data_IF_223697557883
#
_entry.id   IF_223697557883
#
_cell.length_a   1.000
_cell.length_b   1.000
_cell.length_c   1.000
_cell.angle_alpha   90.00
_cell.angle_beta   90.00
_cell.angle_gamma   90.00
#
_symmetry.space_group_name_H-M   'P 1'
#
loop_
_entity.id
_entity.type
_entity.pdbx_description
1 polymer ?
#
# COMPACT_ATOMS: atom_id res chain seq x y z
N UNK A 1 18.01 10.76 -7.00
CA UNK A 1 17.12 10.29 -7.34
C UNK A 1 15.70 10.64 -6.58
N UNK A 2 14.89 11.53 -6.98
CA UNK A 2 13.90 11.50 -6.19
C UNK A 2 12.20 10.39 -6.37
N UNK A 3 12.44 10.26 -5.21
CA UNK A 3 11.88 8.57 -5.19
C UNK A 3 10.28 8.83 -4.72
N UNK A 4 8.90 8.80 -5.70
CA UNK A 4 7.91 8.96 -5.18
C UNK A 4 7.15 8.18 -5.73
N UNK A 5 6.77 7.31 -4.88
CA UNK A 5 6.16 6.08 -5.22
C UNK A 5 6.53 4.71 -4.51
N UNK A 6 6.00 3.62 -5.18
CA UNK A 6 6.23 2.32 -4.47
C UNK A 6 7.49 1.81 -3.42
N UNK A 7 9.01 2.20 -4.24
CA UNK A 7 10.14 2.27 -3.84
C UNK A 7 10.64 2.88 -2.59
N UNK A 8 9.93 4.19 -2.20
CA UNK A 8 9.86 4.77 -1.11
C UNK A 8 8.91 4.30 -0.24
N UNK A 9 8.20 3.77 -0.45
CA UNK A 9 7.33 3.10 0.32
C UNK A 9 7.90 1.56 1.06
N UNK A 10 8.42 0.74 0.21
CA UNK A 10 8.84 -0.55 0.42
C UNK A 10 10.27 -0.37 1.78
N UNK A 11 10.98 1.02 1.28
CA UNK A 11 11.87 1.16 2.32
C UNK A 11 11.14 2.26 3.85
N UNK A 12 10.09 2.74 3.42
CA UNK A 12 9.66 3.53 4.81
C UNK A 12 9.26 2.42 5.93
N UNK A 13 8.38 1.78 5.28
CA UNK A 13 7.80 0.27 6.31
C UNK A 13 8.65 -0.32 6.74
N UNK A 14 10.09 -0.82 6.60
CA UNK A 14 10.75 -1.42 7.49
C UNK A 14 11.39 -0.25 8.87
N UNK A 15 11.39 0.80 7.75
CA UNK A 15 12.11 1.79 9.22
C UNK A 15 10.72 1.99 9.87
N UNK A 16 9.51 2.09 9.73
CA UNK A 16 8.25 2.09 10.68
C UNK A 16 8.37 1.12 11.95
N UNK A 17 7.87 0.11 11.19
CA UNK A 17 7.62 -1.03 11.57
C UNK A 17 8.47 -2.22 12.08
N UNK A 18 9.90 -1.88 12.26
CA UNK A 18 10.87 -3.21 12.63
C UNK A 18 11.70 -2.74 13.96
N UNK A 19 11.29 -1.96 14.55
CA UNK A 19 12.20 -1.71 15.31
C UNK A 19 11.98 -2.44 16.04
N UNK A 20 13.08 -2.87 17.28
CA UNK A 20 13.13 -4.37 18.11
C UNK A 20 11.37 -4.75 19.00
N UNK A 21 11.25 -3.16 19.55
CA UNK A 21 9.87 -3.28 20.73
C UNK A 21 8.67 -3.27 19.84
N UNK A 22 8.50 -2.94 18.84
CA UNK A 22 7.42 -3.28 17.15
C UNK A 22 6.65 -4.91 16.81
N UNK A 23 8.13 -5.10 16.80
CA UNK A 23 8.58 -6.42 16.08
C UNK A 23 7.83 -7.50 17.30
N UNK A 24 8.71 -7.18 18.99
CA UNK A 24 8.55 -8.18 19.89
C UNK A 24 6.72 -7.73 20.47
N UNK A 25 6.09 -7.13 20.31
CA UNK A 25 4.78 -6.50 20.32
C UNK A 25 3.98 -7.78 19.22
N UNK A 26 4.23 -7.03 18.03
CA UNK A 26 3.32 -7.64 17.15
C UNK A 26 3.55 -8.98 17.19
N UNK A 27 4.74 -9.74 17.47
CA UNK A 27 4.77 -11.29 17.52
C UNK A 27 4.13 -11.79 19.05
N UNK A 28 3.52 -10.81 19.62
CA UNK A 28 2.79 -11.75 20.87
C UNK A 28 1.28 -11.36 21.15
N UNK A 29 0.99 -10.20 20.29
CA UNK A 29 -0.20 -9.75 19.70
C UNK A 29 -0.66 -9.40 18.67
N UNK A 30 -2.02 -10.10 18.31
CA UNK A 30 -2.98 -10.06 16.94
C UNK A 30 -2.87 -8.89 16.73
N UNK A 31 -2.53 -8.37 16.10
CA UNK A 31 -3.05 -7.20 14.88
C UNK A 31 -3.83 -7.08 13.85
N UNK A 32 -4.33 -5.99 13.76
CA UNK A 32 -4.99 -5.92 12.35
C UNK A 32 -4.99 -4.25 11.87
N UNK A 33 -4.53 -4.17 10.52
CA UNK A 33 -4.45 -2.28 10.39
C UNK A 33 -5.15 -2.28 9.23
N UNK A 34 -5.64 -0.88 9.64
CA UNK A 34 -6.62 -0.27 8.24
C UNK A 34 -5.47 1.23 7.73
N UNK A 35 -5.91 0.78 6.33
CA UNK A 35 -5.19 2.48 5.60
C UNK A 35 -5.91 3.45 6.11
N UNK A 36 -4.76 4.74 6.35
CA UNK A 36 -4.91 5.64 6.54
C UNK A 36 -4.52 6.93 5.95
N UNK A 37 -4.61 8.39 5.88
CA UNK A 37 -4.73 9.54 5.18
C UNK A 37 -3.23 9.49 5.17
N UNK A 38 -2.25 9.65 6.67
CA UNK A 38 -1.27 9.57 6.70
C UNK A 38 0.13 8.26 5.91
N UNK A 39 -0.70 7.48 5.33
CA UNK A 39 -0.35 6.21 4.45
C UNK A 39 0.06 7.14 3.53
N UNK A 40 -0.36 8.14 2.79
CA UNK A 40 0.01 8.71 1.27
C UNK A 40 0.67 9.96 1.79
N UNK A 41 0.04 10.98 2.61
CA UNK A 41 0.59 12.21 2.83
C UNK A 41 -0.58 13.00 4.08
N UNK A 42 -0.15 13.40 4.95
CA UNK A 42 -0.93 14.51 6.18
C UNK A 42 -2.10 15.55 4.92
N UNK A 43 -3.24 14.96 5.63
CA UNK A 43 -4.58 16.00 5.19
C UNK A 43 -4.34 15.61 3.52
N UNK A 44 -4.18 14.46 3.27
CA UNK A 44 -4.89 13.60 1.61
C UNK A 44 -6.05 13.64 1.41
N UNK A 45 -6.75 14.35 0.38
CA UNK A 45 -7.65 14.30 0.07
C UNK A 45 -8.69 15.34 0.40
N UNK A 46 -8.54 16.86 0.77
CA UNK A 46 -9.05 17.55 1.88
C UNK A 46 -9.68 18.55 1.26
N UNK A 47 -9.67 18.63 0.30
CA UNK A 47 -10.15 19.58 -0.51
C UNK A 47 -10.60 19.20 -2.35
N UNK A 48 -11.33 19.79 -3.33
CA UNK A 48 -11.71 19.05 -4.56
C UNK A 48 -10.15 20.27 -5.41
N UNK A 49 -10.28 21.58 -5.24
CA UNK A 49 -9.46 22.44 -5.04
C UNK A 49 -7.84 21.92 -5.25
N UNK A 50 -7.69 21.20 -3.86
CA UNK A 50 -6.44 20.54 -3.98
C UNK A 50 -5.98 19.45 -4.78
N UNK A 51 -7.37 18.67 -4.92
CA UNK A 51 -7.16 17.25 -5.39
C UNK A 51 -6.88 17.81 -7.25
N UNK A 52 -7.50 18.63 -7.63
CA UNK A 52 -7.32 19.19 -9.00
C UNK A 52 -6.08 20.32 -9.29
N UNK A 53 -5.51 20.25 -8.44
CA UNK A 53 -4.00 20.78 -8.09
C UNK A 53 -2.85 19.61 -8.44
N UNK A 54 -3.08 18.91 -7.39
CA UNK A 54 -1.97 17.58 -7.19
C UNK A 54 -2.48 16.55 -8.11
N UNK A 55 -3.35 16.26 -8.45
CA UNK A 55 -3.83 15.55 -9.72
C UNK A 55 -2.81 16.18 -11.56
N UNK A 56 -2.74 17.53 -10.98
CA UNK A 56 -1.56 17.67 -12.38
C UNK A 56 -0.06 17.54 -12.27
N UNK A 57 0.05 17.34 -11.48
CA UNK A 57 1.37 16.75 -10.87
C UNK A 57 1.90 15.35 -11.24
N UNK A 58 3.11 15.44 -12.34
CA UNK A 58 4.00 14.36 -12.67
C UNK A 58 4.26 12.98 -11.81
N UNK A 59 4.04 13.51 -10.10
CA UNK A 59 4.12 11.71 -9.91
C UNK A 59 3.41 11.60 -8.84
N UNK A 60 2.18 12.34 -8.65
CA UNK A 60 1.22 12.26 -7.79
C UNK A 60 0.62 10.68 -7.72
N UNK A 61 0.05 10.59 -9.07
CA UNK A 61 0.11 8.86 -9.26
C UNK A 61 0.52 8.02 -8.96
N UNK A 62 2.02 8.07 -9.18
CA UNK A 62 2.92 7.01 -8.69
C UNK A 62 2.71 6.76 -7.04
N UNK A 63 2.68 8.43 -6.41
CA UNK A 63 2.94 8.17 -4.84
C UNK A 63 1.38 7.47 -4.53
N UNK A 64 -0.07 7.85 -5.34
CA UNK A 64 -0.71 7.01 -4.65
C UNK A 64 -0.81 5.86 -4.86
N UNK A 65 -0.54 5.28 -5.88
CA UNK A 65 -0.27 3.78 -6.39
C UNK A 65 0.84 3.16 -5.34
N UNK A 66 2.16 3.63 -5.32
CA UNK A 66 2.78 2.79 -4.03
C UNK A 66 1.96 2.71 -2.92
N UNK A 67 0.97 3.78 -2.15
CA UNK A 67 0.56 3.78 -0.98
C UNK A 67 0.00 2.83 -1.10
N UNK A 68 -1.05 2.86 -1.85
CA UNK A 68 -1.82 1.33 -1.84
C UNK A 68 -1.52 0.25 -1.86
N UNK A 69 -0.44 -0.02 -2.67
CA UNK A 69 0.55 -1.13 -3.55
C UNK A 69 1.08 -1.96 -1.79
N UNK A 70 1.17 -1.27 -1.42
CA UNK A 70 2.42 -0.95 -0.11
C UNK A 70 1.85 -1.83 1.16
N UNK A 71 0.63 -0.64 1.36
CA UNK A 71 -0.54 -1.06 2.33
C UNK A 71 -1.21 -2.68 1.99
N UNK A 72 -1.76 -2.54 1.16
CA UNK A 72 -2.25 -3.85 0.46
C UNK A 72 -0.56 -5.31 0.93
N UNK A 73 0.39 -5.43 0.60
CA UNK A 73 1.36 -6.01 0.91
C UNK A 73 1.32 -6.02 2.19
N UNK A 74 1.59 -5.05 3.04
CA UNK A 74 2.55 -5.18 4.08
C UNK A 74 0.99 -5.32 5.65
N UNK A 75 -0.24 -4.70 5.00
CA UNK A 75 -1.22 -5.13 6.17
C UNK A 75 -2.37 -5.54 5.44
N UNK A 76 -2.80 -4.95 4.46
CA UNK A 76 -4.10 -5.92 4.06
C UNK A 76 -4.66 -7.61 4.03
N UNK A 77 -3.60 -7.57 2.94
CA UNK A 77 -3.05 -9.14 2.82
C UNK A 77 -2.95 -10.48 4.36
N UNK A 78 -2.49 -9.78 5.50
CA UNK A 78 -2.65 -10.34 6.84
C UNK A 78 -3.46 -10.43 7.45
N UNK A 79 -4.35 -9.18 7.11
CA UNK A 79 -5.78 -9.15 8.02
C UNK A 79 -6.61 -10.11 7.17
N UNK A 80 -6.63 -10.83 5.90
CA UNK A 80 -7.65 -11.68 5.42
C UNK A 80 -7.93 -12.95 6.30
N UNK A 81 -8.96 -13.26 6.10
CA UNK A 81 -8.76 -14.83 6.71
C UNK A 81 -7.97 -15.67 5.17
N UNK A 82 -7.62 -17.27 5.82
CA UNK A 82 -7.45 -18.00 4.89
C UNK A 82 -8.26 -18.29 3.71
N UNK A 83 -9.49 -18.38 3.77
CA UNK A 83 -10.54 -18.23 2.80
C UNK A 83 -10.81 -16.89 1.92
N UNK A 84 -10.54 -16.18 2.44
CA UNK A 84 -11.10 -14.97 2.18
C UNK A 84 -9.77 -14.53 1.25
N UNK A 85 -8.26 -14.87 1.89
CA UNK A 85 -7.12 -14.58 0.85
C UNK A 85 -7.29 -15.59 -0.66
N UNK A 86 -7.68 -16.62 -0.17
CA UNK A 86 -7.69 -17.46 -1.56
C UNK A 86 -8.52 -16.94 -2.32
N UNK A 87 -9.36 -16.62 -2.03
CA UNK A 87 -10.74 -15.92 -2.99
C UNK A 87 -10.81 -14.43 -3.72
N UNK A 88 -8.77 -13.49 -2.99
CA UNK A 88 -8.90 -12.28 -3.82
C UNK A 88 -8.31 -12.43 -4.44
N UNK A 89 -9.05 -11.77 -5.82
CA UNK A 89 -9.12 -11.68 -7.20
C UNK A 89 -7.28 -10.62 -7.28
N UNK A 90 -6.93 -9.95 -6.54
CA UNK A 90 -5.69 -9.25 -6.47
C UNK A 90 -4.99 -10.11 -6.18
N UNK A 91 -4.56 -10.93 -5.15
CA UNK A 91 -3.40 -11.75 -4.71
C UNK A 91 -3.88 -12.94 -5.54
N UNK A 92 -5.01 -13.45 -6.80
CA UNK A 92 -4.60 -14.21 -7.69
C UNK A 92 -4.09 -13.51 -8.92
N UNK A 93 -4.03 -12.53 -9.12
CA UNK A 93 -3.55 -11.46 -10.20
C UNK A 93 -1.82 -11.42 -9.99
N UNK A 94 -1.60 -11.06 -8.79
CA UNK A 94 0.08 -10.81 -8.43
C UNK A 94 0.33 -12.31 -8.74
N UNK A 95 0.27 -13.49 -7.70
CA UNK A 95 0.47 -14.74 -8.20
C UNK A 95 1.12 -15.04 -9.49
N UNK A 96 0.03 -14.91 -10.38
CA UNK A 96 -0.12 -15.32 -12.00
C UNK A 96 0.67 -14.29 -12.46
N UNK A 97 1.48 -13.09 -12.12
CA UNK A 97 2.45 -12.58 -12.83
C UNK A 97 3.80 -12.71 -12.35
N UNK A 98 3.84 -13.86 -11.53
CA UNK A 98 5.22 -15.06 -11.10
C UNK A 98 6.35 -14.07 -10.52
N UNK A 99 7.04 -14.77 -9.99
CA UNK A 99 8.50 -14.03 -9.14
C UNK A 99 9.39 -13.08 -9.52
N UNK A 100 9.11 -13.35 -11.17
CA UNK A 100 9.77 -12.57 -12.06
C UNK A 100 8.94 -11.04 -12.83
N UNK A 101 7.85 -11.52 -12.62
CA UNK A 101 6.67 -10.19 -13.31
C UNK A 101 6.30 -9.23 -12.73
N UNK A 102 5.54 -8.45 -13.56
CA UNK A 102 5.71 -7.13 -13.15
C UNK A 102 4.04 -7.09 -13.01
N UNK A 103 3.13 -6.62 -11.34
CA UNK A 103 2.21 -6.71 -11.40
C UNK A 103 1.68 -5.47 -11.18
N UNK A 104 2.45 -4.66 -11.55
CA UNK A 104 2.22 -3.08 -11.50
C UNK A 104 0.17 -2.63 -11.85
N UNK A 105 -0.08 -2.85 -13.21
CA UNK A 105 -1.07 -2.77 -13.45
C UNK A 105 -2.16 -3.26 -13.12
N UNK A 106 -1.96 -4.48 -11.69
CA UNK A 106 -3.01 -4.80 -11.02
C UNK A 106 -3.63 -3.46 -9.83
N UNK A 107 -2.72 -2.92 -9.98
CA UNK A 107 -3.10 -1.92 -8.80
C UNK A 107 -4.34 -0.55 -9.45
N UNK A 108 -4.15 -0.52 -10.76
CA UNK A 108 -5.19 0.12 -11.43
C UNK A 108 -6.95 -0.16 -11.30
N UNK A 109 -7.00 -1.54 -10.83
CA UNK A 109 -8.14 -2.04 -10.24
C UNK A 109 -8.75 -1.60 -9.20
N UNK A 110 -8.22 -1.28 -8.27
CA UNK A 110 -8.19 -0.54 -6.78
C UNK A 110 -8.69 0.56 -6.55
N UNK A 111 -8.57 1.46 -7.15
CA UNK A 111 -9.13 2.63 -7.32
C UNK A 111 -10.27 3.42 -7.62
N UNK A 112 -10.47 2.28 -8.59
CA UNK A 112 -12.29 2.09 -8.44
C UNK A 112 -13.24 2.80 -7.22
N UNK A 113 -12.70 2.47 -6.28
CA UNK A 113 -13.42 2.69 -4.75
C UNK A 113 -13.16 3.77 -3.70
#
# INVERSE_FOLDING_TARGET
MRMFGFEEYTRLYPESWSTPLVRWLMSTVPTSMIFDDHDVRDDWNTSQTWRDEISRTDWWQDRERGALATYWIYQHIGDLAPEDLDADEVYDKVLAAGREGDAADVSELASDH
#
